data_IF_741009766165
#
_entry.id   IF_741009766165
#
_cell.length_a   1.000
_cell.length_b   1.000
_cell.length_c   1.000
_cell.angle_alpha   90.00
_cell.angle_beta   90.00
_cell.angle_gamma   90.00
#
_symmetry.space_group_name_H-M   'P 1'
#
loop_
_entity.id
_entity.type
_entity.pdbx_description
1 polymer ?
#
# COMPACT_ATOMS: atom_id res chain seq x y z
N UNK A 1 -18.80 34.77 12.66
CA UNK A 1 -17.55 35.54 12.92
C UNK A 1 -16.82 35.38 11.77
N UNK A 2 -16.58 36.04 11.10
CA UNK A 2 -15.80 36.69 10.15
C UNK A 2 -14.59 36.37 10.19
N UNK A 3 -14.02 35.82 9.97
CA UNK A 3 -12.27 35.20 9.00
C UNK A 3 -11.62 36.54 8.67
N UNK A 4 -11.20 37.32 9.18
CA UNK A 4 -10.33 38.75 8.95
C UNK A 4 -8.94 37.98 8.41
N UNK A 5 -8.89 38.18 6.85
CA UNK A 5 -7.82 37.89 6.11
C UNK A 5 -6.48 38.72 6.65
N UNK A 6 -5.55 38.52 6.98
CA UNK A 6 -4.27 38.97 7.39
C UNK A 6 -3.67 39.88 5.73
N UNK A 7 -3.10 41.02 6.37
CA UNK A 7 -2.66 41.98 5.16
C UNK A 7 -1.33 40.41 4.70
N UNK A 8 -0.57 40.10 5.50
CA UNK A 8 0.35 39.41 5.18
C UNK A 8 -0.01 38.25 4.19
N UNK A 9 -1.33 37.51 4.42
CA UNK A 9 -1.84 36.80 3.59
C UNK A 9 -2.53 36.87 1.93
N UNK A 10 -3.11 38.72 1.92
CA UNK A 10 -3.40 39.36 0.99
C UNK A 10 -1.89 39.27 0.10
N UNK A 11 -0.89 39.80 0.58
CA UNK A 11 0.47 40.28 -0.27
C UNK A 11 1.05 38.60 -0.43
N UNK A 12 0.74 37.44 0.14
CA UNK A 12 1.30 36.22 -0.71
C UNK A 12 0.27 35.86 -1.39
N UNK A 13 -1.02 36.02 -1.54
CA UNK A 13 -2.21 35.69 -2.63
C UNK A 13 -1.62 36.61 -3.94
N UNK A 14 -1.25 37.65 -3.34
CA UNK A 14 -0.84 38.53 -4.78
C UNK A 14 0.39 38.11 -5.16
N UNK A 15 1.65 37.58 -4.67
CA UNK A 15 2.38 37.17 -5.73
C UNK A 15 1.93 35.64 -6.04
N UNK A 16 1.68 34.89 -5.21
CA UNK A 16 1.34 34.05 -6.02
C UNK A 16 0.38 33.77 -7.22
N UNK A 17 -0.79 34.64 -7.55
CA UNK A 17 -1.25 35.21 -8.39
C UNK A 17 -0.43 35.63 -9.74
N UNK A 18 0.47 35.96 -9.51
CA UNK A 18 1.62 36.60 -10.83
C UNK A 18 2.27 35.23 -11.37
N UNK A 19 2.30 34.52 -10.54
CA UNK A 19 2.85 33.10 -11.06
C UNK A 19 2.11 31.93 -11.91
N UNK A 20 0.84 32.83 -11.99
CA UNK A 20 -0.18 32.33 -13.01
C UNK A 20 0.25 30.57 -13.37
N UNK A 21 -1.55 30.08 -12.17
CA UNK A 21 -1.74 28.62 -12.55
C UNK A 21 -1.53 27.80 -14.39
N UNK A 22 -1.41 26.53 -14.23
CA UNK A 22 -1.73 26.17 -15.10
C UNK A 22 -2.43 26.39 -16.06
N UNK A 23 -2.27 26.76 -17.26
CA UNK A 23 -3.60 27.28 -18.30
C UNK A 23 -3.46 26.55 -19.40
N UNK A 24 -3.11 25.30 -19.52
CA UNK A 24 -3.34 24.27 -20.51
C UNK A 24 -4.54 22.92 -20.17
N UNK A 25 -5.31 23.19 -21.11
CA UNK A 25 -6.80 22.09 -20.52
C UNK A 25 -5.79 20.60 -20.13
N UNK A 26 -4.66 20.23 -20.16
CA UNK A 26 -4.09 18.74 -19.84
C UNK A 26 -2.96 19.40 -18.71
N UNK A 27 -2.88 20.70 -18.05
CA UNK A 27 -2.16 20.80 -17.64
C UNK A 27 -3.22 21.36 -15.82
N UNK A 28 -4.82 21.47 -16.51
CA UNK A 28 -5.49 21.79 -15.31
C UNK A 28 -5.66 20.43 -14.90
N UNK A 29 -5.70 19.44 -15.65
CA UNK A 29 -6.07 18.09 -15.65
C UNK A 29 -4.79 17.62 -14.90
N UNK A 30 -3.78 17.37 -14.95
CA UNK A 30 -2.82 17.34 -13.80
C UNK A 30 -2.83 17.55 -12.60
N UNK A 31 -2.75 19.12 -12.57
CA UNK A 31 -3.49 19.87 -11.47
C UNK A 31 -4.32 19.77 -10.58
N UNK A 32 -5.51 19.07 -11.20
CA UNK A 32 -6.52 18.53 -10.64
C UNK A 32 -5.50 17.47 -9.98
N UNK A 33 -5.31 16.28 -9.95
CA UNK A 33 -4.38 14.79 -9.97
C UNK A 33 -3.28 15.53 -8.64
N UNK A 34 -2.80 16.48 -9.16
CA UNK A 34 -1.94 17.09 -8.04
C UNK A 34 -2.33 17.33 -6.26
N UNK A 35 -3.18 17.84 -6.15
CA UNK A 35 -4.35 17.53 -5.07
C UNK A 35 -4.82 16.06 -4.92
N UNK A 36 -4.84 15.22 -5.33
CA UNK A 36 -4.83 13.68 -5.23
C UNK A 36 -3.55 12.84 -5.40
N UNK A 37 -2.12 13.04 -5.51
CA UNK A 37 -1.31 12.39 -4.93
C UNK A 37 -1.30 11.56 -3.87
N UNK A 38 -1.80 11.91 -2.91
CA UNK A 38 -2.31 11.39 -1.76
C UNK A 38 -3.45 11.16 -1.48
N UNK A 39 -4.13 10.10 -2.46
CA UNK A 39 -5.61 9.83 -2.42
C UNK A 39 -5.59 9.08 -1.14
N UNK A 40 -6.00 7.70 -1.36
CA UNK A 40 -6.10 6.50 -0.72
C UNK A 40 -5.30 6.17 0.12
N UNK A 41 -3.98 5.93 -1.01
CA UNK A 41 -2.29 5.92 -0.51
C UNK A 41 -1.86 6.80 0.62
N UNK A 42 -2.34 8.21 0.69
CA UNK A 42 -1.80 8.58 1.80
C UNK A 42 -2.79 8.53 3.24
N UNK A 43 -3.87 8.17 3.04
CA UNK A 43 -4.79 7.60 4.16
C UNK A 43 -4.25 6.19 4.31
N UNK A 44 -3.65 5.79 3.73
CA UNK A 44 -3.02 4.55 4.39
C UNK A 44 -1.69 3.96 4.71
N UNK A 45 -1.05 5.20 4.32
CA UNK A 45 0.28 5.45 4.66
C UNK A 45 0.25 5.82 6.62
N UNK A 46 0.86 5.16 7.20
CA UNK A 46 1.21 5.26 8.45
C UNK A 46 2.71 5.32 9.17
N UNK A 47 3.13 6.10 10.36
CA UNK A 47 4.00 6.01 10.80
C UNK A 47 5.10 4.87 11.35
N UNK A 48 4.44 3.69 10.78
CA UNK A 48 5.22 2.69 10.41
C UNK A 48 6.00 2.14 8.98
N UNK A 49 5.86 2.98 8.19
CA UNK A 49 6.14 2.50 7.25
C UNK A 49 6.41 3.88 6.64
N UNK A 50 6.37 5.42 6.69
CA UNK A 50 6.42 6.51 5.99
C UNK A 50 7.44 6.29 5.71
N UNK A 51 8.59 6.12 6.56
CA UNK A 51 10.22 6.40 5.89
C UNK A 51 11.07 5.06 5.23
N UNK A 52 10.23 3.82 5.37
CA UNK A 52 11.03 2.69 4.68
C UNK A 52 9.85 3.13 2.93
N UNK A 53 8.46 3.76 3.16
CA UNK A 53 8.08 3.01 1.40
C UNK A 53 7.74 4.58 0.82
N UNK A 54 8.12 5.46 1.48
CA UNK A 54 7.61 6.93 0.46
C UNK A 54 8.85 7.23 -0.61
N UNK A 55 9.56 6.46 -0.39
CA UNK A 55 10.63 6.91 -2.31
C UNK A 55 10.03 5.53 -2.48
N UNK A 56 9.73 4.36 -2.46
CA UNK A 56 9.33 3.24 -2.49
C UNK A 56 8.24 3.49 -3.86
N UNK A 57 7.35 4.18 -2.86
CA UNK A 57 5.99 4.70 -3.51
C UNK A 57 6.10 5.78 -4.97
N UNK A 58 6.98 6.96 -4.77
CA UNK A 58 7.67 7.80 -5.47
C UNK A 58 8.16 6.95 -6.62
N UNK A 59 9.09 5.96 -6.73
CA UNK A 59 9.35 5.16 -7.68
C UNK A 59 8.67 4.51 -8.52
N UNK A 60 7.40 3.61 -7.86
CA UNK A 60 6.36 3.37 -8.71
C UNK A 60 5.82 4.14 -9.59
N UNK A 61 5.35 5.41 -9.13
CA UNK A 61 4.80 6.43 -9.96
C UNK A 61 6.25 6.82 -10.97
N UNK A 62 7.05 7.18 -10.47
CA UNK A 62 8.44 7.65 -11.52
C UNK A 62 8.28 6.55 -12.56
N UNK A 63 8.75 5.05 -12.15
CA UNK A 63 8.38 4.06 -13.41
C UNK A 63 7.39 4.18 -14.19
N UNK A 64 6.26 4.19 -14.03
CA UNK A 64 5.21 3.95 -14.60
C UNK A 64 4.95 5.29 -15.41
N UNK A 65 5.45 6.33 -15.32
CA UNK A 65 4.62 7.58 -15.84
C UNK A 65 3.38 7.96 -15.97
N UNK A 66 2.90 7.78 -15.11
CA UNK A 66 0.79 8.05 -15.56
C UNK A 66 0.61 9.13 -16.28
N UNK A 67 0.09 9.25 -17.80
CA UNK A 67 -0.34 10.77 -18.15
C UNK A 67 -1.93 10.82 -18.13
N UNK A 68 -2.49 9.62 -18.15
CA UNK A 68 -3.98 9.55 -18.10
C UNK A 68 -4.69 9.09 -16.83
N UNK A 69 -6.00 10.01 -16.47
CA UNK A 69 -6.58 9.93 -14.93
C UNK A 69 -6.38 8.08 -14.92
N UNK A 70 -7.02 7.00 -15.57
CA UNK A 70 -7.32 5.41 -15.70
C UNK A 70 -5.70 5.49 -14.94
N UNK A 71 -4.43 5.12 -16.11
CA UNK A 71 -3.24 5.12 -15.44
C UNK A 71 -2.99 5.56 -13.94
N UNK A 72 -3.16 6.69 -13.66
CA UNK A 72 -2.82 7.30 -12.34
C UNK A 72 -4.07 6.25 -11.14
N UNK A 73 -5.05 5.61 -11.52
CA UNK A 73 -5.99 4.78 -11.04
C UNK A 73 -4.84 3.15 -10.70
N UNK A 74 -4.60 2.79 -12.12
CA UNK A 74 -4.06 1.65 -11.79
C UNK A 74 -2.62 1.83 -10.91
N UNK A 75 -2.00 3.04 -11.28
CA UNK A 75 -0.52 3.21 -10.38
C UNK A 75 -0.75 3.17 -8.87
N UNK A 76 -1.84 3.84 -8.70
CA UNK A 76 -2.24 4.09 -7.16
C UNK A 76 -2.95 2.46 -6.25
N UNK A 77 -3.64 1.55 -7.61
CA UNK A 77 -3.65 0.23 -6.88
C UNK A 77 -2.62 -0.62 -6.91
N UNK A 78 -1.68 -0.58 -7.85
CA UNK A 78 -0.25 -1.08 -7.75
C UNK A 78 0.16 -1.25 -6.41
N UNK A 79 0.63 0.40 -6.31
CA UNK A 79 1.32 0.61 -5.01
C UNK A 79 0.24 0.31 -3.55
N UNK A 80 -1.05 0.83 -3.55
CA UNK A 80 -1.57 -0.04 -2.63
C UNK A 80 -1.84 -1.54 -2.59
N UNK A 81 -1.74 -2.22 -3.67
CA UNK A 81 -1.32 -3.67 -3.52
C UNK A 81 0.04 -4.09 -2.81
N UNK A 82 0.78 -3.32 -3.29
CA UNK A 82 2.38 -3.87 -2.82
C UNK A 82 2.73 -3.33 -1.09
N UNK A 83 1.76 -2.45 -0.45
CA UNK A 83 1.81 -1.78 0.56
C UNK A 83 1.74 -2.86 1.42
N UNK A 84 0.04 -3.68 1.23
CA UNK A 84 -0.26 -4.74 1.77
C UNK A 84 0.25 -5.67 1.82
N UNK A 85 0.91 -6.08 0.66
CA UNK A 85 2.19 -7.22 0.63
C UNK A 85 3.28 -7.00 1.15
N UNK A 86 3.86 -6.11 1.58
CA UNK A 86 4.78 -5.83 2.38
C UNK A 86 4.29 -6.01 3.72
N UNK A 87 3.27 -5.26 3.96
CA UNK A 87 3.08 -5.41 5.14
C UNK A 87 2.96 -6.98 5.86
N UNK A 88 2.26 -7.93 5.07
CA UNK A 88 2.21 -9.24 5.52
C UNK A 88 3.68 -9.70 5.79
N UNK A 89 4.44 -9.44 4.64
CA UNK A 89 5.61 -10.26 5.23
C UNK A 89 6.50 -9.67 5.99
N UNK A 90 6.30 -7.80 6.53
CA UNK A 90 6.83 -7.25 7.70
C UNK A 90 6.35 -8.44 9.36
N UNK A 91 4.73 -8.54 8.85
CA UNK A 91 4.05 -9.14 9.86
C UNK A 91 4.89 -10.41 10.30
N UNK A 92 4.76 -10.87 9.35
CA UNK A 92 5.21 -12.61 9.41
C UNK A 92 7.08 -12.41 10.00
N UNK A 93 7.51 -11.58 9.48
CA UNK A 93 8.97 -11.96 10.04
C UNK A 93 9.28 -11.53 11.08
N UNK A 94 8.65 -10.06 11.91
CA UNK A 94 8.08 -9.59 13.35
C UNK A 94 7.55 -11.08 14.24
N UNK A 95 7.08 -11.55 13.46
CA UNK A 95 6.06 -13.19 14.66
C UNK A 95 7.59 -13.98 15.03
N UNK A 96 8.26 -14.16 13.18
CA UNK A 96 9.51 -14.94 13.51
C UNK A 96 10.35 -15.18 14.46
N UNK A 97 10.65 -13.22 14.32
CA UNK A 97 11.82 -13.08 15.10
C UNK A 97 11.74 -13.03 17.20
N UNK A 98 10.15 -12.75 16.88
CA UNK A 98 9.90 -13.19 18.28
C UNK A 98 9.26 -14.11 18.58
N UNK A 99 9.59 -15.42 18.32
CA UNK A 99 9.46 -17.05 18.70
C UNK A 99 11.29 -16.78 18.69
N UNK A 100 11.91 -16.87 17.67
CA UNK A 100 13.64 -17.07 18.04
C UNK A 100 14.36 -16.38 19.20
N UNK A 101 13.74 -14.81 19.34
CA UNK A 101 14.11 -14.02 20.52
C UNK A 101 13.13 -13.87 21.64
N UNK A 102 12.87 -14.69 22.46
CA UNK A 102 11.83 -14.35 23.48
C UNK A 102 12.27 -13.69 24.43
N UNK A 103 11.48 -13.09 25.33
CA UNK A 103 11.53 -12.69 26.75
C UNK A 103 11.82 -13.93 27.61
N UNK A 104 13.16 -13.44 28.00
CA UNK A 104 13.30 -14.81 29.48
C UNK A 104 13.50 -14.02 30.88
N UNK A 105 12.72 -14.31 31.38
CA UNK A 105 12.31 -14.02 32.77
C UNK A 105 12.74 -15.13 34.00
N UNK A 106 13.33 -14.47 35.37
CA UNK A 106 13.37 -14.92 36.22
C UNK A 106 12.93 -15.03 37.50
N UNK A 107 12.19 -15.94 38.08
CA UNK A 107 11.39 -15.67 39.51
C UNK A 107 12.23 -15.22 40.49
N UNK A 108 12.35 -14.09 40.98
CA UNK A 108 13.26 -13.00 41.87
C UNK A 108 12.46 -13.89 43.26
N UNK A 109 11.32 -13.19 43.30
CA UNK A 109 10.70 -13.59 44.66
C UNK A 109 9.28 -14.42 44.19
N UNK A 110 8.79 -15.77 44.51
CA UNK A 110 7.73 -16.61 44.45
C UNK A 110 6.53 -16.18 45.19
N UNK A 111 6.37 -15.75 46.33
CA UNK A 111 5.25 -15.13 46.95
C UNK A 111 4.59 -13.84 46.36
N UNK A 112 5.30 -13.17 45.69
CA UNK A 112 4.77 -11.81 45.01
C UNK A 112 4.58 -11.75 43.32
N UNK A 113 4.76 -12.63 43.30
CA UNK A 113 4.85 -13.27 41.36
C UNK A 113 5.86 -11.89 40.85
N UNK A 114 7.27 -11.54 41.35
CA UNK A 114 7.54 -10.82 40.75
C UNK A 114 8.62 -10.95 40.22
N UNK A 115 9.10 -10.95 38.74
CA UNK A 115 9.95 -11.67 37.71
C UNK A 115 11.05 -10.31 37.14
N UNK A 116 12.32 -11.39 37.76
CA UNK A 116 13.84 -10.65 37.04
C UNK A 116 13.33 -10.77 35.53
N UNK A 117 13.49 -9.71 34.96
CA UNK A 117 13.96 -9.99 33.35
C UNK A 117 15.53 -10.12 33.09
N UNK A 118 15.66 -10.80 32.49
CA UNK A 118 17.19 -11.64 32.45
C UNK A 118 17.40 -10.96 31.08
N UNK A 119 16.36 -10.72 30.36
CA UNK A 119 16.71 -10.76 28.85
C UNK A 119 15.06 -10.62 28.13
N UNK A 120 15.24 -9.21 27.67
CA UNK A 120 14.11 -8.07 27.10
C UNK A 120 13.70 -9.07 25.81
N UNK A 121 14.59 -9.97 25.13
CA UNK A 121 14.36 -10.51 23.77
C UNK A 121 13.62 -9.57 22.80
N UNK A 122 13.31 -9.94 21.73
CA UNK A 122 13.37 -9.43 20.73
C UNK A 122 11.50 -8.49 21.01
N UNK A 123 11.38 -7.33 20.65
CA UNK A 123 9.81 -6.14 20.97
C UNK A 123 9.69 -5.73 19.09
N UNK A 124 8.67 -6.89 18.83
CA UNK A 124 7.66 -6.53 18.01
C UNK A 124 7.17 -5.12 17.61
N UNK A 125 6.64 -4.42 16.38
CA UNK A 125 6.37 -3.43 16.26
C UNK A 125 4.72 -3.60 16.10
N UNK A 126 4.47 -5.00 16.01
CA UNK A 126 3.04 -5.08 16.02
C UNK A 126 3.27 -6.34 17.24
N UNK A 127 1.99 -5.70 17.77
CA UNK A 127 1.38 -6.99 18.72
C UNK A 127 1.48 -8.25 18.13
N UNK A 128 1.60 -9.76 19.04
CA UNK A 128 1.29 -10.71 18.02
C UNK A 128 -0.05 -11.16 17.71
N UNK A 129 -0.85 -10.06 18.32
CA UNK A 129 -2.41 -10.74 18.43
C UNK A 129 -3.00 -9.73 17.56
N UNK A 130 -2.32 -8.87 17.08
CA UNK A 130 -2.55 -7.48 15.70
C UNK A 130 -1.87 -8.37 14.43
N UNK A 131 -0.87 -9.24 14.98
CA UNK A 131 -0.50 -10.05 13.43
C UNK A 131 -1.60 -11.44 13.30
N UNK A 132 -2.33 -11.78 14.72
CA UNK A 132 -3.07 -12.83 14.08
C UNK A 132 -4.38 -12.13 13.23
N UNK A 133 -4.75 -10.80 14.33
CA UNK A 133 -6.44 -10.50 13.13
C UNK A 133 -5.59 -9.80 12.54
N UNK A 134 -4.41 -9.65 11.49
CA UNK A 134 -3.98 -8.85 10.73
C UNK A 134 -3.90 -10.17 9.53
N UNK A 135 -3.26 -11.03 10.02
CA UNK A 135 -2.76 -12.55 9.33
C UNK A 135 -4.21 -12.82 8.53
N UNK A 136 -5.18 -13.34 9.48
CA UNK A 136 -6.82 -13.77 9.39
C UNK A 136 -7.20 -12.50 8.24
N UNK A 137 -7.39 -11.38 8.11
CA UNK A 137 -7.47 -10.39 7.28
C UNK A 137 -6.85 -10.68 5.88
N UNK A 138 -5.32 -11.00 6.01
CA UNK A 138 -4.65 -9.79 5.10
C UNK A 138 -3.67 -11.40 3.92
N UNK A 139 -3.36 -12.59 4.99
CA UNK A 139 -3.07 -13.98 4.48
C UNK A 139 -3.92 -14.65 3.63
N UNK A 140 -5.62 -14.15 4.21
CA UNK A 140 -6.60 -14.96 3.18
C UNK A 140 -6.65 -14.33 2.11
N UNK A 141 -6.49 -13.17 2.02
CA UNK A 141 -6.29 -12.20 0.59
C UNK A 141 -5.26 -11.99 -0.24
N UNK A 142 -3.73 -12.53 0.40
CA UNK A 142 -2.52 -12.64 -0.01
C UNK A 142 -2.99 -12.59 -1.58
N UNK A 143 -3.05 -14.00 -1.99
CA UNK A 143 -3.77 -14.58 -3.32
C UNK A 143 -4.42 -13.34 -3.72
N UNK A 144 -5.45 -12.56 -3.38
CA UNK A 144 -6.57 -11.71 -3.80
C UNK A 144 -5.76 -10.63 -4.19
N UNK A 145 -5.15 -10.16 -3.17
CA UNK A 145 -3.91 -8.79 -3.14
C UNK A 145 -3.15 -9.47 -4.46
N UNK A 146 -2.56 -10.39 -5.40
CA UNK A 146 -1.75 -10.59 -5.96
C UNK A 146 -2.38 -10.53 -6.68
N UNK A 147 -3.45 -11.43 -7.14
CA UNK A 147 -4.49 -11.01 -7.93
C UNK A 147 -4.96 -9.63 -8.80
N UNK A 148 -5.17 -8.65 -8.10
CA UNK A 148 -5.33 -7.38 -8.12
C UNK A 148 -4.22 -6.84 -8.43
N UNK A 149 -3.26 -6.96 -8.56
CA UNK A 149 -1.78 -6.35 -8.32
C UNK A 149 -1.42 -6.70 -10.07
N UNK A 150 -1.41 -7.81 -10.26
CA UNK A 150 -1.28 -8.67 -11.45
C UNK A 150 -2.14 -7.96 -12.34
N UNK A 151 -3.51 -7.67 -12.50
CA UNK A 151 -4.41 -7.19 -13.37
C UNK A 151 -4.17 -5.66 -13.14
N UNK A 152 -3.77 -4.95 -12.06
CA UNK A 152 -3.69 -3.97 -12.39
C UNK A 152 -2.78 -3.13 -13.36
N UNK A 153 -1.02 -3.84 -12.79
CA UNK A 153 -0.50 -4.08 -14.04
C UNK A 153 -0.76 -4.18 -15.66
N UNK A 154 -1.18 -5.33 -16.07
CA UNK A 154 -1.73 -5.94 -17.17
C UNK A 154 -2.74 -4.82 -17.70
N UNK A 155 -3.30 -4.23 -16.66
CA UNK A 155 -4.59 -3.36 -17.68
C UNK A 155 -3.86 -1.72 -17.60
N UNK A 156 -2.82 -1.47 -16.88
CA UNK A 156 -1.88 0.01 -16.64
C UNK A 156 -1.49 -0.05 -17.87
N UNK A 157 -0.18 -1.36 -18.38
CA UNK A 157 0.41 -1.81 -19.46
C UNK A 157 -0.40 -2.02 -20.64
N UNK A 158 -1.60 -2.29 -21.03
CA UNK A 158 -1.97 -1.85 -21.71
C UNK A 158 -2.73 -0.78 -22.20
N UNK A 159 -3.25 -0.14 -21.14
CA UNK A 159 -3.32 2.00 -21.61
C UNK A 159 -2.51 1.95 -21.91
N UNK A 160 -0.65 2.25 -21.62
CA UNK A 160 0.02 2.67 -21.96
C UNK A 160 0.75 2.37 -23.28
N UNK A 161 0.65 1.13 -23.34
CA UNK A 161 0.66 0.26 -25.07
C UNK A 161 -0.22 1.41 -26.52
N UNK A 162 -1.68 1.26 -25.84
CA UNK A 162 -2.49 1.97 -26.54
C UNK A 162 -2.17 3.35 -26.97
N UNK A 163 -1.63 4.08 -25.65
CA UNK A 163 -0.93 5.92 -25.59
C UNK A 163 -0.05 5.51 -26.59
N UNK A 164 0.82 4.46 -27.03
CA UNK A 164 1.96 4.91 -27.81
C UNK A 164 1.67 4.18 -28.87
N UNK A 165 0.32 3.68 -29.59
CA UNK A 165 -0.33 3.91 -31.21
C UNK A 165 0.27 2.29 -30.85
N UNK A 166 0.57 1.19 -30.10
CA UNK A 166 0.36 0.32 -29.95
C UNK A 166 -0.82 -0.39 -30.73
N UNK A 167 -1.01 -1.83 -31.23
CA UNK A 167 -2.88 -2.23 -31.22
C UNK A 167 -2.46 -3.21 -30.51
N UNK A 168 -3.35 -3.24 -29.61
CA UNK A 168 -3.21 -3.80 -28.52
C UNK A 168 -4.98 -4.34 -28.33
N UNK A 169 -4.80 -5.83 -29.00
CA UNK A 169 -6.41 -6.74 -28.63
C UNK A 169 -7.04 -6.48 -27.54
N UNK A 170 -8.29 -6.55 -27.64
CA UNK A 170 -9.66 -6.39 -26.96
C UNK A 170 -8.95 -7.95 -25.45
N UNK A 171 -9.08 -7.49 -24.52
CA UNK A 171 -9.28 -8.45 -23.17
C UNK A 171 -9.85 -9.63 -23.93
N UNK A 172 -8.97 -10.62 -23.88
CA UNK A 172 -9.49 -11.95 -24.07
C UNK A 172 -10.17 -12.40 -23.07
N UNK A 173 -10.88 -13.25 -22.43
CA UNK A 173 -11.44 -14.17 -21.55
C UNK A 173 -11.82 -15.47 -21.79
N UNK A 174 -10.41 -16.02 -21.39
CA UNK A 174 -10.55 -17.89 -21.51
C UNK A 174 -11.07 -18.23 -20.39
N UNK A 175 -11.92 -19.42 -20.94
CA UNK A 175 -12.54 -20.43 -19.63
C UNK A 175 -11.92 -21.15 -19.99
N UNK A 176 -10.72 -21.55 -18.38
CA UNK A 176 -9.88 -22.34 -18.29
C UNK A 176 -10.90 -23.40 -17.47
N UNK A 177 -11.53 -24.61 -18.11
CA UNK A 177 -12.25 -25.76 -17.53
C UNK A 177 -10.96 -26.76 -16.71
N UNK A 178 -10.63 -26.49 -15.57
CA UNK A 178 -10.03 -27.44 -14.88
C UNK A 178 -10.51 -28.57 -14.75
N UNK A 179 -10.21 -29.67 -15.49
CA UNK A 179 -10.77 -31.18 -15.15
C UNK A 179 -10.23 -31.81 -14.40
N UNK A 180 -9.24 -31.31 -13.34
CA UNK A 180 -9.02 -31.80 -12.37
C UNK A 180 -9.33 -32.26 -10.79
N UNK A 181 -10.87 -32.15 -10.90
CA UNK A 181 -11.51 -32.12 -10.09
C UNK A 181 -11.14 -33.60 -8.77
N UNK A 182 -10.45 -33.24 -7.66
CA UNK A 182 -10.49 -34.27 -6.88
C UNK A 182 -11.45 -35.61 -6.91
N UNK A 183 -10.71 -36.68 -7.32
CA UNK A 183 -12.15 -37.80 -6.85
C UNK A 183 -11.61 -38.07 -5.56
N UNK A 184 -12.78 -37.86 -5.00
CA UNK A 184 -12.56 -38.59 -3.34
C UNK A 184 -13.28 -39.74 -3.89
N UNK A 185 -12.51 -40.84 -4.10
CA UNK A 185 -12.87 -42.44 -3.43
C UNK A 185 -13.38 -42.70 -2.33
N UNK A 186 -14.73 -42.32 -1.68
CA UNK A 186 -15.32 -43.36 -0.80
C UNK A 186 -15.35 -44.44 -1.46
N UNK A 187 -14.33 -45.39 -0.43
CA UNK A 187 -14.70 -47.04 -0.68
C UNK A 187 -15.46 -47.40 0.50
N UNK A 188 -16.42 -48.53 0.65
CA UNK A 188 -16.99 -48.89 1.19
C UNK A 188 -16.63 -49.25 2.49
#
# INVERSE_FOLDING_TARGET
>A
MTNSTSSKQLAANRENSKLGGVKTKRGKAAVRFNARQHGILSTLLTQYEEKELEGYLQQVFDFYEPQTYMEYVLVERIAVSYLRLHRVSKAEAEFIRLKLEPRITRPMIVLMELDEVVSEGYKPTMQPEDVEHLGRTYMRYEIAIENRLYKAMHELERLQRMRNGEDVHAPMVLDVQNENGFVSQNNP
#
